data_IF_080694771249
#
_entry.id   IF_080694771249
#
_cell.length_a   1.000
_cell.length_b   1.000
_cell.length_c   1.000
_cell.angle_alpha   90.00
_cell.angle_beta   90.00
_cell.angle_gamma   90.00
#
_symmetry.space_group_name_H-M   'P 1'
#
loop_
_entity.id
_entity.type
_entity.pdbx_description
1 polymer ?
#
# COMPACT_ATOMS: atom_id res chain seq x y z
N UNK A 1 15.60 -2.50 -25.18
CA UNK A 1 15.92 -2.15 -23.62
C UNK A 1 14.52 -2.57 -23.60
N UNK A 2 13.91 -3.39 -22.51
CA UNK A 2 12.85 -3.29 -21.99
C UNK A 2 12.38 -2.06 -21.23
N UNK A 3 10.81 -1.67 -21.12
CA UNK A 3 10.34 -0.86 -20.71
C UNK A 3 10.30 -1.19 -18.99
N UNK A 4 10.52 -0.09 -17.91
CA UNK A 4 10.30 -0.48 -16.27
C UNK A 4 8.52 -0.38 -16.22
N UNK A 5 8.66 -1.75 -15.25
CA UNK A 5 7.31 -2.23 -14.86
C UNK A 5 7.29 -0.96 -13.50
N UNK A 6 5.81 -0.62 -13.45
CA UNK A 6 5.27 0.39 -12.16
C UNK A 6 4.27 -0.70 -11.45
N UNK A 7 4.81 -0.81 -10.30
CA UNK A 7 4.19 -1.43 -9.12
C UNK A 7 3.41 -0.62 -7.91
N UNK A 8 2.54 -0.51 -7.82
CA UNK A 8 1.95 0.74 -6.65
C UNK A 8 1.33 -0.64 -5.22
N UNK A 9 1.10 0.18 -4.54
CA UNK A 9 0.57 -0.44 -3.05
C UNK A 9 -0.21 0.23 -2.76
N UNK A 10 -1.40 -0.64 -1.98
CA UNK A 10 -2.70 0.11 -1.00
C UNK A 10 -2.66 -0.76 0.11
N UNK A 11 -2.60 -0.18 1.35
CA UNK A 11 -2.38 -0.78 2.66
C UNK A 11 -3.66 -0.28 3.52
N UNK A 12 -4.27 -1.64 3.70
CA UNK A 12 -5.31 -0.74 4.65
C UNK A 12 -4.81 -0.34 6.05
N UNK A 13 -5.54 0.43 6.61
CA UNK A 13 -5.69 0.59 8.09
C UNK A 13 -6.87 1.40 8.50
N UNK A 14 -6.61 1.32 10.02
CA UNK A 14 -8.00 2.15 10.17
C UNK A 14 -8.02 3.90 10.67
N UNK A 15 -9.03 4.59 9.67
CA UNK A 15 -8.67 6.07 9.46
C UNK A 15 -7.75 6.12 7.82
N UNK A 16 -7.53 5.20 7.41
CA UNK A 16 -6.91 5.30 5.80
C UNK A 16 -8.21 6.09 5.05
N UNK A 17 -7.07 6.23 3.70
CA UNK A 17 -7.70 7.62 2.86
C UNK A 17 -8.33 6.22 1.61
N UNK A 18 -9.93 6.34 1.61
CA UNK A 18 -10.26 5.35 0.62
C UNK A 18 -10.22 5.45 -0.59
N UNK A 19 -10.18 6.96 -0.94
CA UNK A 19 -10.15 7.13 -2.40
C UNK A 19 -8.62 6.48 -3.03
N UNK A 20 -7.64 6.57 -2.07
CA UNK A 20 -6.07 6.45 -2.57
C UNK A 20 -5.78 5.48 -3.98
N UNK A 21 -6.45 4.27 -3.83
CA UNK A 21 -6.65 3.12 -4.51
C UNK A 21 -6.99 3.32 -5.91
N UNK A 22 -8.33 4.46 -5.82
CA UNK A 22 -8.72 5.01 -7.27
C UNK A 22 -8.08 5.98 -7.23
N UNK A 23 -7.73 6.87 -6.82
CA UNK A 23 -6.46 7.84 -7.37
C UNK A 23 -5.45 7.33 -8.31
N UNK A 24 -4.96 6.11 -7.37
CA UNK A 24 -3.60 5.11 -8.09
C UNK A 24 -4.11 4.78 -9.44
N UNK A 25 -5.18 4.30 -9.61
CA UNK A 25 -5.79 3.42 -10.94
C UNK A 25 -6.14 4.37 -11.93
N UNK A 26 -7.00 5.64 -11.16
CA UNK A 26 -7.21 6.39 -12.71
C UNK A 26 -6.55 7.70 -13.20
N UNK A 27 -5.37 8.23 -12.21
CA UNK A 27 -4.58 8.95 -12.26
C UNK A 27 -2.63 8.76 -12.33
N UNK A 28 -2.47 7.07 -11.90
CA UNK A 28 -1.02 6.38 -11.82
C UNK A 28 -0.96 5.71 -13.35
N UNK A 29 0.50 6.08 -13.52
CA UNK A 29 1.31 5.06 -14.78
C UNK A 29 1.48 3.72 -14.17
N UNK A 30 0.46 3.01 -13.56
CA UNK A 30 0.70 1.43 -13.23
C UNK A 30 0.48 0.57 -13.81
N UNK A 31 1.32 -0.33 -14.13
CA UNK A 31 1.42 -1.59 -14.96
C UNK A 31 0.17 -3.24 -13.56
N UNK A 32 0.59 -2.32 -12.20
CA UNK A 32 0.12 -3.36 -11.46
C UNK A 32 -0.15 -2.57 -10.32
N UNK A 33 -1.58 -3.08 -9.36
CA UNK A 33 -1.38 -2.72 -8.19
C UNK A 33 -1.61 -4.10 -7.01
N UNK A 34 -1.15 -3.66 -6.28
CA UNK A 34 -0.94 -4.69 -4.80
C UNK A 34 -1.79 -3.54 -3.24
N UNK A 35 -2.11 -4.85 -3.12
CA UNK A 35 -3.22 -4.55 -1.56
C UNK A 35 -3.00 -5.72 -0.46
N UNK A 36 -2.62 -4.72 0.96
CA UNK A 36 -2.16 -5.41 1.73
C UNK A 36 -3.33 -5.18 3.34
N UNK A 37 -4.05 -6.00 3.52
CA UNK A 37 -5.33 -6.16 4.68
C UNK A 37 -4.98 -6.00 5.81
N UNK A 38 -3.54 -6.20 5.98
CA UNK A 38 -2.91 -6.54 7.42
C UNK A 38 -1.99 -5.30 8.10
N UNK A 39 -1.72 -4.17 7.36
CA UNK A 39 -0.58 -3.83 7.56
C UNK A 39 -0.90 -2.58 8.93
N UNK A 40 -2.01 -2.45 9.48
CA UNK A 40 -2.51 -1.96 10.75
C UNK A 40 -2.09 -3.38 11.81
N UNK A 41 -2.35 -4.44 12.01
CA UNK A 41 -1.71 -5.17 12.47
C UNK A 41 -0.80 -5.25 12.75
N UNK A 42 -0.12 -5.72 10.84
CA UNK A 42 1.68 -5.96 11.02
C UNK A 42 2.38 -4.94 11.72
N UNK A 43 2.03 -3.40 11.66
CA UNK A 43 2.76 -2.41 11.76
C UNK A 43 2.26 -2.26 13.13
N UNK A 44 1.49 -2.93 14.16
CA UNK A 44 1.29 -2.60 15.59
C UNK A 44 2.38 -3.47 16.29
N UNK A 45 2.50 -4.92 15.78
CA UNK A 45 3.35 -5.79 16.18
C UNK A 45 4.68 -5.08 15.88
N UNK A 46 4.95 -5.13 14.43
CA UNK A 46 6.49 -4.17 14.30
C UNK A 46 7.06 -3.01 15.79
N UNK A 47 5.91 -2.38 15.48
CA UNK A 47 5.59 -0.91 16.64
C UNK A 47 6.25 -1.60 18.47
N UNK A 48 5.42 -2.60 18.57
CA UNK A 48 5.35 -3.13 19.84
C UNK A 48 6.91 -3.94 20.25
N UNK A 49 7.43 -4.48 19.07
CA UNK A 49 9.06 -5.32 19.07
C UNK A 49 9.77 -4.53 19.13
N UNK A 50 9.75 -2.82 18.32
CA UNK A 50 10.80 -1.93 18.38
C UNK A 50 10.90 -1.06 19.37
N UNK A 51 9.66 -1.75 20.80
CA UNK A 51 9.68 -1.00 22.09
C UNK A 51 10.05 -1.51 23.04
N UNK A 52 10.64 -3.03 22.84
CA UNK A 52 11.51 -4.06 24.09
C UNK A 52 12.86 -4.15 23.49
#
# INVERSE_FOLDING_TARGET
MTAPVRIGNASGFYGDRLTAMREMLEGGELDYLTGDYLAELTMLILGRDRMK
#
